data_IF_380808503740
#
_entry.id   IF_380808503740
#
_cell.length_a   1.000
_cell.length_b   1.000
_cell.length_c   1.000
_cell.angle_alpha   90.00
_cell.angle_beta   90.00
_cell.angle_gamma   90.00
#
_symmetry.space_group_name_H-M   'P 1'
#
loop_
_entity.id
_entity.type
_entity.pdbx_description
1 polymer ?
#
# COMPACT_ATOMS: atom_id res chain seq x y z
N UNK A 1 -7.92 -46.32 14.50
CA UNK A 1 -8.07 -45.81 13.26
C UNK A 1 -8.69 -44.20 13.96
N UNK A 2 -7.50 -43.45 14.43
CA UNK A 2 -7.50 -42.23 15.34
C UNK A 2 -6.53 -41.10 14.49
N UNK A 3 -6.18 -41.35 13.43
CA UNK A 3 -4.41 -40.39 13.00
C UNK A 3 -4.94 -40.00 12.07
N UNK A 4 -6.20 -40.22 11.20
CA UNK A 4 -6.62 -39.49 10.19
C UNK A 4 -7.71 -38.04 10.42
N UNK A 5 -8.24 -38.26 11.45
CA UNK A 5 -9.53 -36.88 11.90
C UNK A 5 -8.48 -35.81 12.15
N UNK A 6 -7.46 -35.96 13.30
CA UNK A 6 -6.91 -34.60 13.67
C UNK A 6 -5.77 -33.84 11.93
N UNK A 7 -5.81 -34.91 11.01
CA UNK A 7 -4.81 -34.58 10.02
C UNK A 7 -5.78 -33.71 9.35
N UNK A 8 -7.13 -34.08 9.12
CA UNK A 8 -8.67 -33.21 8.25
C UNK A 8 -8.76 -32.01 8.95
N UNK A 9 -8.61 -32.30 10.38
CA UNK A 9 -9.10 -30.70 11.12
C UNK A 9 -7.82 -29.49 11.11
N UNK A 10 -6.66 -30.12 11.14
CA UNK A 10 -5.63 -29.56 10.45
C UNK A 10 -5.58 -28.88 9.28
N UNK A 11 -6.12 -29.49 8.55
CA UNK A 11 -6.55 -29.27 6.46
C UNK A 11 -7.51 -27.93 6.74
N UNK A 12 -8.47 -28.37 7.34
CA UNK A 12 -9.79 -27.33 7.32
C UNK A 12 -9.38 -25.97 8.05
N UNK A 13 -8.78 -26.21 9.33
CA UNK A 13 -7.80 -24.46 9.30
C UNK A 13 -7.18 -24.11 8.36
N UNK A 14 -6.42 -24.86 7.66
CA UNK A 14 -5.63 -24.14 6.35
C UNK A 14 -6.47 -24.03 5.55
N UNK A 15 -7.73 -23.98 5.11
CA UNK A 15 -8.51 -23.40 4.67
C UNK A 15 -9.28 -22.12 4.81
N UNK A 16 -9.29 -22.06 6.44
CA UNK A 16 -9.89 -20.03 6.39
C UNK A 16 -9.45 -19.53 5.37
N UNK A 17 -9.59 -19.16 4.12
CA UNK A 17 -9.47 -18.20 3.42
C UNK A 17 -9.78 -16.89 4.16
N UNK A 18 -8.38 -16.11 4.19
CA UNK A 18 -8.33 -14.64 4.89
C UNK A 18 -9.77 -13.84 3.78
N UNK A 19 -10.31 -13.35 5.21
CA UNK A 19 -11.94 -12.66 4.85
C UNK A 19 -11.73 -11.06 4.09
N UNK A 20 -11.61 -10.59 3.12
CA UNK A 20 -11.85 -9.34 2.92
C UNK A 20 -12.48 -8.34 4.24
N UNK A 21 -11.20 -7.52 4.34
CA UNK A 21 -11.58 -6.34 5.50
C UNK A 21 -12.15 -5.34 5.23
N UNK A 22 -12.59 -4.35 5.00
CA UNK A 22 -13.16 -2.80 4.62
C UNK A 22 -12.47 -2.10 6.01
N UNK A 23 -12.09 -1.51 5.48
CA UNK A 23 -11.28 -0.33 6.37
C UNK A 23 -11.37 0.63 5.99
N UNK A 24 -11.80 1.82 6.88
CA UNK A 24 -12.18 3.00 6.53
C UNK A 24 -11.64 3.99 8.14
N UNK A 25 -10.85 4.79 7.34
CA UNK A 25 -10.35 5.71 8.44
C UNK A 25 -10.51 7.44 8.16
N UNK A 26 -11.85 7.57 8.86
CA UNK A 26 -12.72 9.31 8.52
C UNK A 26 -11.18 10.48 8.99
N UNK A 27 -10.36 10.16 10.04
CA UNK A 27 -9.87 10.85 10.37
C UNK A 27 -8.76 11.72 9.40
N UNK A 28 -8.57 10.42 8.73
CA UNK A 28 -7.17 10.33 7.46
C UNK A 28 -7.84 10.52 6.01
N UNK A 29 -9.29 10.22 5.88
CA UNK A 29 -9.99 10.70 4.98
C UNK A 29 -9.74 9.20 3.66
N UNK A 30 -9.02 7.88 4.41
CA UNK A 30 -8.68 6.96 3.70
C UNK A 30 -9.92 5.63 3.46
N UNK A 31 -9.91 4.79 2.78
CA UNK A 31 -10.61 3.53 2.59
C UNK A 31 -9.80 2.75 2.04
N UNK A 32 -9.77 1.59 1.81
CA UNK A 32 -9.30 0.76 1.43
C UNK A 32 -9.69 -1.05 1.63
N UNK A 33 -10.03 -2.25 1.15
CA UNK A 33 -9.92 -3.68 1.30
C UNK A 33 -8.78 -4.38 1.45
N UNK A 34 -8.76 -4.32 2.83
CA UNK A 34 -7.37 -5.34 2.93
C UNK A 34 -7.74 -7.01 3.21
N UNK A 35 -6.80 -7.85 2.69
CA UNK A 35 -7.10 -9.06 2.69
C UNK A 35 -7.14 -9.70 4.24
N UNK A 36 -7.54 -9.04 4.94
CA UNK A 36 -7.55 -8.91 6.30
C UNK A 36 -7.44 -8.14 7.48
N UNK A 37 -7.63 -8.23 8.31
CA UNK A 37 -7.50 -6.83 9.43
C UNK A 37 -6.14 -6.20 9.48
N UNK A 38 -5.62 -4.80 9.62
CA UNK A 38 -4.42 -4.21 9.11
C UNK A 38 -3.95 -4.08 10.20
N UNK A 39 -2.62 -4.01 10.66
CA UNK A 39 -2.41 -3.47 12.35
C UNK A 39 -1.69 -2.23 11.70
N UNK A 40 -1.98 -0.97 12.63
CA UNK A 40 -1.81 0.22 12.64
C UNK A 40 -0.27 0.58 13.36
N UNK A 41 0.17 1.55 13.20
CA UNK A 41 1.64 1.89 13.00
C UNK A 41 1.77 3.50 13.01
N UNK A 42 2.41 3.99 13.83
CA UNK A 42 3.04 5.83 13.53
C UNK A 42 5.02 4.91 13.45
N UNK A 43 5.51 5.68 12.11
CA UNK A 43 6.64 5.70 12.46
C UNK A 43 7.38 7.07 11.34
N UNK A 44 8.86 7.57 11.98
CA UNK A 44 9.29 9.15 11.35
C UNK A 44 9.89 8.29 10.15
N UNK A 45 10.19 8.70 9.13
CA UNK A 45 11.01 8.60 7.77
C UNK A 45 11.67 10.04 7.67
N UNK A 46 12.98 9.88 7.28
CA UNK A 46 13.80 11.09 6.16
C UNK A 46 13.49 11.02 4.93
N UNK A 47 12.40 11.63 4.29
CA UNK A 47 12.08 12.04 3.26
C UNK A 47 12.97 13.46 2.16
N UNK A 48 12.95 13.05 0.92
CA UNK A 48 12.92 13.99 0.22
C UNK A 48 12.43 15.67 0.30
N UNK A 49 11.09 15.22 1.36
CA UNK A 49 10.28 16.82 1.76
C UNK A 49 10.85 17.28 2.97
N UNK A 50 11.80 15.94 3.47
CA UNK A 50 12.61 16.55 5.07
C UNK A 50 11.74 14.93 6.12
N UNK A 51 11.61 15.48 7.33
CA UNK A 51 11.16 14.29 8.36
C UNK A 51 9.99 14.62 8.35
N UNK A 52 9.11 13.13 7.27
CA UNK A 52 7.92 13.11 7.91
C UNK A 52 7.58 12.21 8.77
N UNK A 53 6.15 12.40 9.60
CA UNK A 53 5.53 11.27 10.83
C UNK A 53 4.29 10.34 9.54
N UNK A 54 4.50 8.81 9.26
CA UNK A 54 3.26 8.29 8.59
C UNK A 54 2.59 7.52 9.60
N UNK A 55 1.40 7.77 9.39
CA UNK A 55 0.69 6.65 9.99
C UNK A 55 0.09 5.74 8.44
N UNK A 56 0.90 4.65 9.35
CA UNK A 56 0.44 2.74 8.04
C UNK A 56 -0.61 2.30 8.66
N UNK A 57 -1.19 1.58 7.91
CA UNK A 57 -1.59 0.33 8.35
C UNK A 57 -1.48 -0.86 7.43
N UNK A 58 -0.62 -1.94 7.90
CA UNK A 58 -0.53 -2.88 7.16
C UNK A 58 -0.98 -4.15 7.60
N UNK A 59 -1.55 -5.04 6.40
CA UNK A 59 -1.89 -6.13 6.26
C UNK A 59 -0.67 -7.08 6.00
N UNK A 60 0.42 -8.07 6.76
CA UNK A 60 1.71 -9.01 6.38
C UNK A 60 1.53 -10.03 7.04
N UNK A 61 1.08 -11.14 6.53
CA UNK A 61 0.71 -12.72 6.95
C UNK A 61 2.76 -12.71 7.38
N UNK A 62 2.13 -13.71 8.93
CA UNK A 62 3.79 -13.88 9.12
C UNK A 62 4.56 -14.91 8.60
N UNK A 63 5.81 -14.71 8.31
CA UNK A 63 6.62 -16.16 7.55
C UNK A 63 6.23 -15.82 6.16
N UNK A 64 5.68 -14.78 5.88
CA UNK A 64 5.61 -14.31 4.22
C UNK A 64 6.24 -12.85 3.35
N UNK A 65 7.06 -13.07 2.44
CA UNK A 65 8.07 -11.86 2.08
C UNK A 65 7.34 -11.24 0.69
N UNK A 66 7.00 -12.64 0.67
CA UNK A 66 6.12 -11.98 -1.13
C UNK A 66 4.62 -11.39 -0.79
N UNK A 67 4.02 -10.96 0.20
CA UNK A 67 2.80 -10.71 0.16
C UNK A 67 2.85 -9.42 1.31
N UNK A 68 2.60 -7.99 1.19
CA UNK A 68 2.23 -7.37 1.96
C UNK A 68 1.49 -6.10 1.23
N UNK A 69 0.42 -5.48 1.89
CA UNK A 69 -0.43 -4.38 1.40
C UNK A 69 0.09 -3.22 2.91
N UNK A 70 -0.13 -1.79 2.08
CA UNK A 70 0.45 -1.07 2.83
C UNK A 70 -0.38 0.21 2.73
N UNK A 71 -0.95 0.68 3.73
CA UNK A 71 -1.80 2.32 3.13
C UNK A 71 -0.72 3.15 4.46
N UNK A 72 -0.07 3.81 3.45
CA UNK A 72 0.36 5.02 3.93
C UNK A 72 0.02 6.03 3.90
N UNK A 73 -0.63 7.26 5.04
CA UNK A 73 -0.61 8.80 4.98
C UNK A 73 0.38 9.64 5.79
N UNK A 74 1.09 10.41 5.23
CA UNK A 74 2.19 11.48 5.86
C UNK A 74 1.85 13.11 5.31
N UNK A 75 2.04 13.46 6.45
CA UNK A 75 1.80 14.58 5.81
C UNK A 75 2.98 15.70 5.97
N UNK A 76 3.03 16.02 4.77
CA UNK A 76 4.56 17.38 4.34
C UNK A 76 3.67 17.70 5.17
N UNK A 77 5.74 18.06 5.65
CA UNK A 77 6.51 18.98 6.41
C UNK A 77 5.85 20.96 5.82
N UNK A 78 6.19 21.83 6.50
CA UNK A 78 6.08 23.06 5.78
C UNK A 78 7.15 23.44 4.91
N UNK A 79 6.71 23.88 3.89
CA UNK A 79 7.84 24.55 3.07
C UNK A 79 7.63 24.27 1.52
N UNK A 80 8.97 24.60 0.77
CA UNK A 80 9.04 24.39 -0.75
C UNK A 80 9.83 22.72 -0.67
N UNK A 81 10.46 22.35 0.28
CA UNK A 81 11.24 20.97 0.03
C UNK A 81 10.50 19.66 -0.78
N UNK A 82 10.87 19.72 -1.76
CA UNK A 82 10.23 18.39 -2.58
C UNK A 82 8.96 18.71 -3.69
N UNK A 83 8.89 20.26 -3.46
CA UNK A 83 7.98 20.71 -4.61
C UNK A 83 7.12 21.55 -4.29
N UNK A 84 6.78 22.84 -4.73
CA UNK A 84 6.02 23.66 -4.19
C UNK A 84 4.47 23.98 -4.94
N UNK A 85 4.59 22.86 -5.98
CA UNK A 85 3.14 22.43 -6.62
C UNK A 85 2.81 20.80 -6.92
N UNK A 86 1.68 20.38 -6.90
CA UNK A 86 1.19 19.35 -6.44
C UNK A 86 2.17 18.17 -7.60
N UNK A 87 2.37 18.61 -8.87
CA UNK A 87 3.14 17.93 -9.98
C UNK A 87 4.40 17.55 -9.45
N UNK A 88 5.17 19.08 -9.09
CA UNK A 88 6.62 18.81 -8.38
C UNK A 88 6.87 17.56 -7.16
N UNK A 89 5.77 18.08 -6.08
CA UNK A 89 5.20 16.75 -5.30
C UNK A 89 5.33 15.37 -5.47
N UNK A 90 4.54 15.01 -6.56
CA UNK A 90 4.57 13.72 -6.84
C UNK A 90 5.75 13.36 -7.71
N UNK A 91 5.78 14.11 -8.40
CA UNK A 91 7.31 13.52 -9.39
C UNK A 91 8.56 13.61 -8.09
N UNK A 92 8.48 14.21 -7.23
CA UNK A 92 10.34 13.95 -5.99
C UNK A 92 9.62 12.45 -5.67
N UNK A 93 8.19 12.58 -4.95
CA UNK A 93 7.93 11.29 -4.73
C UNK A 93 7.73 9.70 -5.16
N UNK A 94 7.57 10.04 -6.86
CA UNK A 94 8.18 9.24 -7.56
C UNK A 94 9.74 8.63 -7.79
N UNK A 95 10.34 9.85 -7.78
CA UNK A 95 11.97 9.58 -7.96
C UNK A 95 12.28 8.64 -6.65
N UNK A 96 11.29 8.84 -5.37
CA UNK A 96 11.69 8.75 -3.82
C UNK A 96 11.06 7.37 -3.97
N UNK A 97 10.33 6.66 -4.22
CA UNK A 97 9.79 5.16 -4.52
C UNK A 97 10.75 4.29 -5.42
N UNK A 98 11.09 5.55 -6.32
CA UNK A 98 12.26 4.32 -7.79
C UNK A 98 13.44 4.33 -7.05
N UNK A 99 14.01 5.10 -6.19
CA UNK A 99 15.08 4.61 -5.15
C UNK A 99 15.38 3.63 -4.16
N UNK A 100 13.93 3.42 -3.88
CA UNK A 100 13.44 1.88 -3.07
C UNK A 100 13.32 1.04 -3.89
N UNK A 101 12.41 0.95 -4.76
CA UNK A 101 12.11 -0.02 -5.10
C UNK A 101 12.69 -0.63 -6.50
N UNK A 102 13.65 0.33 -7.21
CA UNK A 102 13.77 0.30 -8.59
C UNK A 102 13.15 1.03 -9.49
N UNK A 103 13.44 0.84 -10.54
CA UNK A 103 12.53 1.69 -12.00
C UNK A 103 11.25 1.40 -11.77
N UNK A 104 10.26 2.06 -12.05
CA UNK A 104 8.75 2.21 -12.00
C UNK A 104 8.23 2.71 -13.60
N UNK A 105 7.18 1.82 -14.07
CA UNK A 105 6.13 1.84 -14.35
C UNK A 105 4.94 2.59 -14.26
N UNK A 106 4.94 3.62 -14.70
CA UNK A 106 3.88 5.02 -13.99
C UNK A 106 2.84 4.98 -14.91
N UNK A 107 1.81 5.07 -14.29
CA UNK A 107 0.30 5.59 -15.23
C UNK A 107 -0.58 6.41 -14.25
N UNK A 108 -0.72 7.56 -14.90
CA UNK A 108 -2.08 9.20 -14.34
C UNK A 108 -3.33 8.49 -14.05
N UNK A 109 -3.43 8.43 -12.72
CA UNK A 109 -4.75 8.14 -12.30
C UNK A 109 -5.67 9.36 -13.13
N UNK A 110 -7.58 8.40 -12.93
CA UNK A 110 -8.45 9.17 -13.84
C UNK A 110 -8.63 10.48 -12.45
N UNK A 111 -9.01 11.53 -13.43
CA UNK A 111 -9.21 12.68 -12.38
C UNK A 111 -9.63 12.48 -11.10
N UNK A 112 -10.82 11.55 -11.61
CA UNK A 112 -12.09 11.64 -9.90
C UNK A 112 -11.45 11.17 -8.79
N UNK A 113 -10.31 10.17 -9.07
CA UNK A 113 -9.83 9.82 -7.60
C UNK A 113 -8.41 10.99 -7.20
N UNK A 114 -8.63 11.79 -7.58
CA UNK A 114 -7.11 12.97 -7.54
C UNK A 114 -5.90 12.91 -8.11
N UNK A 115 -5.44 14.34 -7.70
CA UNK A 115 -3.78 14.33 -8.38
C UNK A 115 -3.21 13.39 -7.98
N UNK A 116 -2.71 12.05 -8.98
CA UNK A 116 -1.98 11.33 -8.12
C UNK A 116 -1.56 10.29 -9.01
N UNK A 117 -0.89 9.33 -9.06
CA UNK A 117 -0.56 8.42 -9.97
C UNK A 117 -0.39 6.59 -9.08
N UNK A 118 -0.35 6.02 -10.68
CA UNK A 118 -0.41 4.19 -9.99
C UNK A 118 0.93 4.00 -11.18
N UNK A 119 1.58 3.11 -10.33
CA UNK A 119 3.05 2.71 -10.43
C UNK A 119 3.21 1.04 -10.60
N UNK A 120 3.52 0.65 -11.15
CA UNK A 120 4.34 -0.72 -11.16
C UNK A 120 5.99 -0.88 -10.98
N UNK A 121 6.09 -1.45 -9.77
CA UNK A 121 8.00 -1.63 -9.59
C UNK A 121 8.51 -2.56 -10.34
N UNK A 122 9.88 -2.85 -11.04
CA UNK A 122 10.41 -3.84 -12.04
C UNK A 122 10.85 -4.53 -10.60
N UNK A 123 10.26 -6.05 -10.75
CA UNK A 123 10.77 -7.01 -9.74
C UNK A 123 11.96 -7.45 -9.74
N UNK A 124 13.57 -6.87 -8.84
CA UNK A 124 14.45 -7.63 -8.57
C UNK A 124 14.40 -8.97 -7.71
N UNK A 125 13.21 -9.72 -7.09
CA UNK A 125 13.41 -10.43 -6.01
C UNK A 125 12.22 -11.67 -6.21
N UNK A 126 11.53 -11.70 -8.22
CA UNK A 126 10.50 -12.39 -7.86
C UNK A 126 9.19 -12.42 -7.48
N UNK A 127 8.83 -10.79 -6.39
CA UNK A 127 7.41 -10.20 -6.25
C UNK A 127 6.90 -9.56 -7.11
N UNK A 128 5.72 -9.21 -7.29
CA UNK A 128 5.07 -8.13 -7.95
C UNK A 128 4.68 -7.27 -6.88
N UNK A 129 5.19 -5.83 -6.80
CA UNK A 129 4.83 -4.40 -6.56
C UNK A 129 4.15 -3.57 -7.16
N UNK A 130 3.01 -3.23 -6.58
CA UNK A 130 2.33 -2.40 -7.20
C UNK A 130 1.45 -1.23 -6.23
N UNK A 131 1.22 -0.02 -6.41
CA UNK A 131 0.93 0.61 -5.59
C UNK A 131 -0.24 1.91 -6.25
N UNK A 132 -0.49 3.18 -5.59
CA UNK A 132 -1.15 4.14 -5.98
C UNK A 132 -1.10 5.26 -4.90
N UNK A 133 -0.66 6.45 -5.30
CA UNK A 133 -0.29 7.75 -4.81
C UNK A 133 -1.18 8.66 -4.97
N UNK A 134 -1.63 9.64 -4.23
CA UNK A 134 -2.69 10.66 -4.09
C UNK A 134 -2.06 11.74 -3.27
N UNK A 135 -1.60 12.94 -3.68
CA UNK A 135 -1.46 14.17 -2.74
C UNK A 135 -2.98 14.82 -2.73
N UNK A 136 -3.59 15.03 -1.60
CA UNK A 136 -4.28 16.04 -1.34
C UNK A 136 -4.62 16.24 0.54
N UNK A 137 -4.88 17.96 0.38
CA UNK A 137 -4.75 18.56 1.38
C UNK A 137 -3.69 18.98 2.34
N UNK A 138 -2.13 18.41 0.89
CA UNK A 138 -0.66 18.72 2.38
C UNK A 138 -0.81 17.70 2.44
N UNK A 139 -1.33 15.86 2.05
CA UNK A 139 -1.01 15.12 2.37
C UNK A 139 -0.96 13.90 1.53
N UNK A 140 0.89 13.06 1.57
CA UNK A 140 0.82 11.78 0.76
C UNK A 140 -0.29 10.86 0.99
N UNK A 141 -1.22 10.08 0.55
CA UNK A 141 -1.74 8.95 0.36
C UNK A 141 -1.04 7.97 0.09
N UNK A 142 -0.66 6.70 -0.01
CA UNK A 142 0.17 5.61 -0.30
C UNK A 142 -0.45 4.16 0.06
N UNK A 143 -1.22 3.71 -1.08
CA UNK A 143 -1.14 2.08 -0.90
C UNK A 143 -0.62 1.21 -2.39
N UNK A 144 0.13 0.16 -1.20
CA UNK A 144 1.23 -0.38 -2.42
C UNK A 144 0.73 -1.81 -1.62
N UNK A 145 0.62 -2.91 -2.64
CA UNK A 145 0.75 -3.96 -2.65
C UNK A 145 1.91 -4.87 -3.28
N UNK A 146 2.59 -5.63 -2.31
CA UNK A 146 3.67 -7.13 -2.63
C UNK A 146 2.75 -7.77 -2.78
N UNK A 147 3.16 -9.10 -3.78
CA UNK A 147 2.55 -10.53 -4.15
C UNK A 147 3.50 -11.01 -4.93
N UNK A 148 2.85 -12.28 -4.45
CA UNK A 148 4.13 -13.49 -5.49
C UNK A 148 4.07 -13.18 -7.03
N UNK A 149 2.53 -12.65 -7.58
CA UNK A 149 2.34 -12.49 -8.89
C UNK A 149 1.40 -11.46 -9.42
N UNK A 150 1.47 -10.82 -10.29
CA UNK A 150 0.34 -9.62 -11.16
C UNK A 150 -0.84 -10.29 -10.68
N UNK A 151 -1.59 -10.90 -10.75
CA UNK A 151 -2.58 -11.33 -10.96
C UNK A 151 -3.42 -12.50 -9.61
N UNK A 152 -2.47 -11.61 -8.34
CA UNK A 152 -3.45 -12.24 -7.34
C UNK A 152 -4.33 -11.03 -7.23
N UNK A 153 -6.09 -11.55 -6.82
CA UNK A 153 -7.22 -10.84 -6.62
C UNK A 153 -7.28 -9.94 -5.52
N UNK A 154 -6.23 -10.10 -4.79
CA UNK A 154 -6.15 -9.43 -3.64
C UNK A 154 -5.60 -8.17 -3.73
N UNK A 155 -4.57 -8.29 -4.75
CA UNK A 155 -3.78 -6.74 -5.25
C UNK A 155 -4.98 -5.68 -5.88
N UNK A 156 -6.29 -6.09 -6.79
CA UNK A 156 -7.26 -5.40 -7.17
C UNK A 156 -7.84 -4.99 -6.32
N UNK A 157 -8.51 -5.82 -6.05
CA UNK A 157 -9.46 -5.43 -4.46
C UNK A 157 -8.45 -4.53 -3.42
N UNK A 158 -7.19 -4.77 -3.61
CA UNK A 158 -7.02 -3.42 -2.11
C UNK A 158 -6.82 -1.99 -2.96
N UNK A 159 -6.37 -2.29 -4.38
CA UNK A 159 -5.66 -0.63 -5.42
C UNK A 159 -7.21 -0.29 -5.39
N UNK A 160 -8.10 -0.97 -6.52
CA UNK A 160 -9.08 -0.53 -6.90
C UNK A 160 -9.99 -0.35 -5.88
N UNK A 161 -10.44 -0.36 -4.50
CA UNK A 161 -11.11 -0.11 -3.50
C UNK A 161 -10.48 1.31 -2.59
N UNK A 162 -9.12 1.62 -2.91
CA UNK A 162 -8.45 2.41 -2.41
C UNK A 162 -8.72 3.89 -2.84
N UNK A 163 -9.70 4.89 -1.51
CA UNK A 163 -9.93 5.90 -2.52
C UNK A 163 -9.49 7.07 -1.05
N UNK A 164 -9.92 8.11 -1.26
CA UNK A 164 -9.16 9.30 -0.65
C UNK A 164 -10.31 10.72 -0.74
N UNK A 165 -10.59 10.82 0.43
CA UNK A 165 -12.14 11.90 0.83
C UNK A 165 -11.23 13.30 0.99
#
# INVERSE_FOLDING_TARGET
MRRSAALLAVLALACARERPFPFEQRNLGVSATFPGEPLQALYPEDTPFGRMQWTTFAYAPGGRMDLGFHLDVGNLPPGDQGGDTVPAALATYERFLASRLGPLVRTDLPPQRGPGFQYVAGSRRGVHVEGVVILKRGRLHHAQATTARADDPRLRAFLDSFTVA
#
